data_IF_558294170765
#
_entry.id   IF_558294170765
#
_cell.length_a   1.000
_cell.length_b   1.000
_cell.length_c   1.000
_cell.angle_alpha   90.00
_cell.angle_beta   90.00
_cell.angle_gamma   90.00
#
_symmetry.space_group_name_H-M   'P 1'
#
loop_
_entity.id
_entity.type
_entity.pdbx_description
1 polymer ?
#
# COMPACT_ATOMS: atom_id res chain seq x y z
N UNK A 1 -0.98 4.46 -7.09
CA UNK A 1 -2.00 4.80 -6.08
C UNK A 1 -3.83 5.09 -6.54
N UNK A 2 -4.20 5.20 -7.77
CA UNK A 2 -5.55 4.21 -8.16
C UNK A 2 -5.55 3.17 -8.85
N UNK A 3 -4.31 2.77 -9.37
CA UNK A 3 -3.97 1.37 -9.61
C UNK A 3 -4.32 0.24 -8.49
N UNK A 4 -3.87 0.75 -7.41
CA UNK A 4 -3.75 0.14 -6.19
C UNK A 4 -5.05 -0.64 -5.59
N UNK A 5 -6.01 0.69 -5.31
CA UNK A 5 -7.06 0.88 -4.97
C UNK A 5 -8.00 0.23 -5.75
N UNK A 6 -8.03 0.80 -7.35
CA UNK A 6 -8.62 -0.30 -8.58
C UNK A 6 -8.46 -2.22 -7.76
N UNK A 7 -7.23 -1.99 -8.02
CA UNK A 7 -6.84 -3.65 -7.49
C UNK A 7 -6.69 -3.96 -6.20
N UNK A 8 -7.26 -3.47 -5.12
CA UNK A 8 -7.50 -3.42 -3.65
C UNK A 8 -9.04 -4.17 -3.69
N UNK A 9 -10.14 -3.31 -4.54
CA UNK A 9 -11.07 -3.30 -4.60
C UNK A 9 -11.72 -4.67 -5.15
N UNK A 10 -11.01 -4.78 -6.11
CA UNK A 10 -10.87 -6.06 -7.36
C UNK A 10 -10.86 -7.26 -6.32
N UNK A 11 -9.84 -7.36 -5.34
CA UNK A 11 -9.46 -8.80 -4.88
C UNK A 11 -10.56 -8.96 -3.52
N UNK A 12 -11.04 -7.69 -2.53
CA UNK A 12 -12.51 -7.90 -2.03
C UNK A 12 -13.48 -8.53 -2.46
N UNK A 13 -13.75 -8.09 -3.62
CA UNK A 13 -14.52 -8.81 -4.63
C UNK A 13 -14.20 -9.87 -4.78
N UNK A 14 -13.61 -10.29 -5.25
CA UNK A 14 -13.34 -11.49 -6.02
C UNK A 14 -13.26 -12.35 -5.04
N UNK A 15 -12.85 -12.25 -3.57
CA UNK A 15 -12.48 -13.16 -2.38
C UNK A 15 -13.90 -13.62 -1.62
N UNK A 16 -14.90 -12.60 -1.42
CA UNK A 16 -16.20 -13.01 -1.05
C UNK A 16 -17.00 -14.24 -1.72
N UNK A 17 -17.00 -15.12 -2.71
CA UNK A 17 -17.60 -16.01 -3.24
C UNK A 17 -16.71 -17.20 -3.05
N UNK A 18 -15.58 -17.14 -2.62
CA UNK A 18 -14.56 -18.01 -2.32
C UNK A 18 -14.48 -18.82 -0.23
N UNK A 19 -15.66 -17.80 0.22
CA UNK A 19 -15.77 -18.06 1.71
C UNK A 19 -16.42 -19.68 1.46
N UNK A 20 -17.61 -19.62 1.03
CA UNK A 20 -18.32 -21.18 1.33
C UNK A 20 -17.77 -22.29 0.62
N UNK A 21 -16.61 -21.96 -0.42
CA UNK A 21 -16.28 -23.69 -0.77
C UNK A 21 -15.28 -23.87 0.06
N UNK A 22 -14.84 -23.37 1.07
CA UNK A 22 -13.74 -24.00 1.99
C UNK A 22 -14.06 -25.01 2.69
N UNK A 23 -13.74 -26.31 2.74
CA UNK A 23 -13.83 -27.66 3.55
C UNK A 23 -14.53 -27.67 4.89
N UNK A 24 -13.86 -28.92 5.32
CA UNK A 24 -14.47 -29.47 6.54
C UNK A 24 -14.46 -28.34 7.65
N UNK A 25 -13.38 -27.90 7.68
CA UNK A 25 -12.19 -27.16 8.77
C UNK A 25 -13.54 -25.76 8.68
N UNK A 26 -14.22 -25.36 7.98
CA UNK A 26 -14.27 -23.69 7.50
C UNK A 26 -15.02 -23.41 9.06
N UNK A 27 -15.66 -23.44 9.94
CA UNK A 27 -15.77 -22.98 11.39
C UNK A 27 -14.59 -22.32 12.28
N UNK A 28 -13.50 -23.22 11.89
CA UNK A 28 -12.23 -23.38 13.09
C UNK A 28 -11.80 -22.11 12.44
N UNK A 29 -11.66 -22.12 10.90
CA UNK A 29 -10.70 -20.48 10.01
C UNK A 29 -11.48 -19.86 9.97
N UNK A 30 -13.13 -19.10 9.45
CA UNK A 30 -14.07 -18.49 9.99
C UNK A 30 -13.21 -17.25 10.50
N UNK A 31 -12.81 -17.39 11.98
CA UNK A 31 -12.33 -16.08 12.81
C UNK A 31 -11.10 -15.52 11.87
N UNK A 32 -9.85 -16.29 11.35
CA UNK A 32 -9.12 -15.63 10.76
C UNK A 32 -9.37 -14.77 9.53
N UNK A 33 -10.51 -15.83 8.34
CA UNK A 33 -10.95 -14.87 7.28
C UNK A 33 -11.49 -13.67 7.34
N UNK A 34 -11.82 -13.81 8.06
CA UNK A 34 -13.32 -12.75 8.65
C UNK A 34 -12.15 -11.48 9.52
N UNK A 35 -10.89 -11.58 10.09
CA UNK A 35 -9.76 -10.76 10.31
C UNK A 35 -9.36 -10.35 9.04
N UNK A 36 -8.97 -11.54 7.90
CA UNK A 36 -7.88 -11.00 6.77
C UNK A 36 -8.62 -10.12 6.10
N UNK A 37 -10.30 -10.08 5.98
CA UNK A 37 -11.30 -9.36 5.01
C UNK A 37 -11.10 -7.63 5.83
N UNK A 38 -11.19 -8.22 7.08
CA UNK A 38 -11.31 -6.59 7.75
C UNK A 38 -10.02 -5.91 7.57
N UNK A 39 -9.04 -6.84 7.32
CA UNK A 39 -7.71 -6.07 7.44
C UNK A 39 -7.75 -5.66 6.07
N UNK A 40 -8.10 -6.27 5.23
CA UNK A 40 -7.87 -5.78 3.45
C UNK A 40 -8.89 -4.67 3.93
N UNK A 41 -9.83 -4.00 4.02
CA UNK A 41 -11.26 -3.51 4.08
C UNK A 41 -10.34 -1.91 4.74
N UNK A 42 -9.57 -2.49 5.97
CA UNK A 42 -8.41 -1.19 6.41
C UNK A 42 -7.13 -0.50 5.53
N UNK A 43 -7.14 -1.58 5.27
CA UNK A 43 -5.43 -1.18 4.37
C UNK A 43 -6.05 -0.40 2.74
N UNK A 44 -7.59 -0.95 2.46
CA UNK A 44 -8.12 -0.38 1.36
C UNK A 44 -8.56 1.49 1.35
N UNK A 45 -9.33 1.19 3.04
CA UNK A 45 -9.30 2.78 3.47
C UNK A 45 -8.00 3.59 3.74
N UNK A 46 -7.31 3.01 4.01
CA UNK A 46 -5.97 3.43 3.99
C UNK A 46 -4.79 4.31 3.21
N UNK A 47 -5.28 3.52 1.63
CA UNK A 47 -4.55 3.87 0.55
C UNK A 47 -5.40 4.76 -0.04
N UNK A 48 -6.89 4.96 0.06
CA UNK A 48 -7.80 6.06 -0.11
C UNK A 48 -7.52 7.18 0.47
N UNK A 49 -7.14 7.10 2.03
CA UNK A 49 -7.20 8.72 2.83
C UNK A 49 -5.82 8.78 2.43
N UNK A 50 -4.61 8.50 2.19
CA UNK A 50 -3.84 8.62 1.49
C UNK A 50 -3.38 9.17 0.02
N UNK A 51 -4.23 8.72 -0.59
CA UNK A 51 -4.01 9.06 -2.02
C UNK A 51 -5.00 10.50 -2.09
N UNK A 52 -5.90 10.76 -1.39
CA UNK A 52 -6.96 11.93 -1.10
C UNK A 52 -5.66 12.80 -0.47
N UNK A 53 -5.11 12.72 0.71
CA UNK A 53 -4.32 13.26 1.32
C UNK A 53 -3.44 13.62 0.32
N UNK A 54 -2.79 13.39 0.02
CA UNK A 54 -1.87 13.28 -1.50
C UNK A 54 -2.59 14.47 -2.90
N UNK A 55 -3.81 13.93 -3.19
CA UNK A 55 -4.40 15.06 -3.72
C UNK A 55 -4.75 16.61 -3.30
N UNK A 56 -5.04 16.57 -2.03
CA UNK A 56 -5.09 17.69 -0.89
C UNK A 56 -3.96 18.63 -1.05
N UNK A 57 -2.62 17.95 -1.27
CA UNK A 57 -1.28 18.50 -1.08
C UNK A 57 -0.84 18.81 0.83
N UNK A 58 -1.65 17.93 1.33
CA UNK A 58 -1.25 17.34 2.48
C UNK A 58 0.14 17.27 2.94
N UNK A 59 0.90 17.76 3.00
CA UNK A 59 2.74 17.39 2.78
C UNK A 59 3.27 16.88 3.55
N UNK A 60 2.94 16.03 4.78
CA UNK A 60 4.64 15.81 5.90
C UNK A 60 3.51 14.91 6.11
N UNK A 61 2.83 14.39 6.79
CA UNK A 61 1.77 12.86 7.45
C UNK A 61 1.99 12.20 6.09
N UNK A 62 1.01 12.25 4.89
CA UNK A 62 0.98 12.20 3.76
C UNK A 62 1.82 11.13 3.09
N UNK A 63 3.25 11.96 3.03
CA UNK A 63 4.43 11.33 2.76
C UNK A 63 4.79 10.09 3.73
N UNK A 64 4.75 9.77 4.51
CA UNK A 64 5.26 8.80 5.52
C UNK A 64 4.18 7.85 5.34
N UNK A 65 3.10 8.06 5.51
CA UNK A 65 1.86 7.10 4.76
C UNK A 65 2.49 6.20 3.78
N UNK A 66 2.42 7.22 2.66
CA UNK A 66 2.70 6.81 1.57
C UNK A 66 3.53 6.00 0.99
N UNK A 67 5.10 6.18 2.00
CA UNK A 67 6.46 5.21 1.93
C UNK A 67 5.80 4.24 2.75
N UNK A 68 5.13 4.19 3.41
CA UNK A 68 5.14 2.64 4.58
C UNK A 68 4.43 2.00 3.74
N UNK A 69 3.41 2.22 3.05
CA UNK A 69 2.57 1.73 1.95
C UNK A 69 3.48 0.71 0.93
N UNK A 70 4.41 1.62 0.27
CA UNK A 70 5.08 0.94 -0.79
C UNK A 70 6.52 0.07 0.02
N UNK A 71 6.91 0.18 1.48
CA UNK A 71 7.69 -1.19 1.98
C UNK A 71 6.93 -2.02 2.27
N UNK A 72 5.54 -1.94 2.25
CA UNK A 72 4.53 -3.12 2.73
C UNK A 72 4.23 -4.05 1.85
N UNK A 73 4.39 -3.06 0.28
CA UNK A 73 3.85 -4.19 -0.85
C UNK A 73 5.47 -4.19 -1.41
N UNK A 74 6.44 -3.96 -1.30
CA UNK A 74 7.69 -4.39 -1.20
C UNK A 74 7.85 -5.67 -0.70
N UNK A 75 7.90 -5.68 0.44
CA UNK A 75 7.49 -6.80 1.80
C UNK A 75 6.73 -8.19 1.17
N UNK A 76 5.45 -7.98 0.94
CA UNK A 76 4.38 -8.70 -0.05
C UNK A 76 5.13 -9.34 -1.27
N UNK A 77 5.63 -8.41 -2.27
CA UNK A 77 6.63 -8.52 -3.40
C UNK A 77 7.63 -9.83 -3.33
N UNK A 78 8.14 -10.07 -1.96
CA UNK A 78 9.21 -10.88 -1.69
C UNK A 78 8.42 -11.87 -1.23
N UNK A 79 7.57 -11.74 -0.86
CA UNK A 79 6.90 -13.01 -0.31
C UNK A 79 6.34 -13.76 -1.02
N UNK A 80 5.94 -13.10 -2.05
CA UNK A 80 5.87 -13.63 -3.82
C UNK A 80 6.63 -14.28 -4.32
N UNK A 81 7.79 -14.09 -4.09
CA UNK A 81 8.99 -14.52 -4.37
C UNK A 81 9.58 -15.93 -3.79
N UNK A 82 9.22 -15.84 -2.22
CA UNK A 82 9.17 -16.84 -1.69
C UNK A 82 8.61 -18.17 -1.86
N UNK A 83 7.32 -17.97 -2.94
CA UNK A 83 6.61 -18.82 -3.25
C UNK A 83 5.27 -19.00 -1.99
N UNK A 84 5.26 -17.96 -1.40
CA UNK A 84 4.53 -17.85 -0.24
C UNK A 84 2.91 -17.25 -1.17
N UNK A 85 2.50 -16.13 -1.83
CA UNK A 85 1.78 -15.88 -1.95
C UNK A 85 1.81 -15.62 -4.00
N UNK A 86 1.12 -15.83 -4.60
CA UNK A 86 0.67 -16.11 -6.19
C UNK A 86 1.87 -16.32 -7.13
N UNK A 87 2.14 -16.06 -8.02
CA UNK A 87 2.91 -16.26 -9.00
C UNK A 87 3.88 -15.33 -9.09
N UNK A 88 4.82 -15.41 -9.78
CA UNK A 88 6.05 -14.65 -9.85
C UNK A 88 6.29 -13.34 -10.73
N UNK A 89 5.12 -13.30 -11.36
CA UNK A 89 4.78 -12.19 -12.69
C UNK A 89 3.89 -11.10 -11.60
N UNK A 90 3.44 -11.66 -10.71
CA UNK A 90 3.01 -10.74 -9.97
C UNK A 90 3.33 -10.12 -8.70
N UNK A 91 4.56 -10.90 -7.72
CA UNK A 91 6.01 -10.19 -7.67
C UNK A 91 6.54 -9.30 -8.16
N UNK A 92 6.91 -9.45 -9.33
CA UNK A 92 7.51 -8.37 -10.20
C UNK A 92 6.91 -7.60 -10.01
N UNK A 93 5.27 -7.20 -10.57
CA UNK A 93 4.51 -6.02 -10.59
C UNK A 93 4.21 -5.55 -9.48
N UNK A 94 4.60 -5.90 -8.38
CA UNK A 94 4.00 -5.68 -6.58
C UNK A 94 5.89 -4.84 -7.00
N UNK A 95 6.40 -5.39 -6.93
CA UNK A 95 7.88 -4.88 -6.46
C UNK A 95 7.93 -3.59 -7.65
N UNK A 96 7.82 -3.71 -8.69
CA UNK A 96 8.17 -2.47 -9.66
C UNK A 96 7.16 -1.30 -9.39
N UNK A 97 6.04 -1.88 -8.93
CA UNK A 97 5.04 -0.49 -7.74
C UNK A 97 5.45 0.00 -7.05
N UNK A 98 6.17 -1.24 -5.96
CA UNK A 98 6.57 -0.53 -5.03
C UNK A 98 7.99 0.56 -5.03
N UNK A 99 8.81 -0.13 -5.73
CA UNK A 99 9.94 1.07 -6.29
C UNK A 99 9.62 2.00 -6.63
N UNK A 100 8.70 2.20 -7.63
CA UNK A 100 8.35 3.73 -8.31
C UNK A 100 7.83 4.16 -7.36
N UNK A 101 6.81 3.94 -6.71
CA UNK A 101 6.20 4.48 -5.84
C UNK A 101 6.46 5.35 -4.90
N UNK A 102 7.61 4.45 -3.94
CA UNK A 102 8.79 4.67 -3.24
C UNK A 102 9.63 5.59 -3.47
N UNK A 103 10.08 5.50 -4.75
CA UNK A 103 10.92 6.73 -5.19
C UNK A 103 10.28 8.16 -5.68
N UNK A 104 8.66 8.34 -6.17
CA UNK A 104 8.45 9.14 -6.38
C UNK A 104 7.90 9.76 -5.49
N UNK A 105 7.59 8.97 -4.12
CA UNK A 105 6.96 9.18 -2.54
C UNK A 105 7.98 10.45 -1.86
N UNK A 106 9.46 10.14 -2.04
CA UNK A 106 10.98 10.58 -1.83
C UNK A 106 11.06 11.67 -2.76
N UNK A 107 11.35 11.72 -3.91
CA UNK A 107 11.60 12.63 -4.94
C UNK A 107 10.85 14.24 -4.75
N UNK A 108 9.28 13.87 -5.02
CA UNK A 108 8.54 14.98 -4.83
C UNK A 108 9.24 15.82 -3.45
N UNK A 109 9.52 15.45 -3.00
CA UNK A 109 10.11 15.91 -1.15
C UNK A 109 10.70 16.99 -1.09
N UNK A 110 11.83 17.03 -2.09
CA UNK A 110 12.78 17.75 -1.93
C UNK A 110 12.22 19.27 -1.25
N UNK A 111 12.88 19.78 -0.25
CA UNK A 111 13.15 21.34 0.03
C UNK A 111 13.16 22.27 -0.97
N UNK A 112 12.30 23.31 -0.95
CA UNK A 112 13.13 24.17 -1.69
C UNK A 112 14.31 24.99 -0.90
N UNK A 113 15.61 25.31 -1.93
CA UNK A 113 16.49 25.98 -1.29
C UNK A 113 16.51 26.56 0.02
N UNK A 114 17.06 26.09 1.14
CA UNK A 114 16.75 27.01 2.19
C UNK A 114 17.15 28.90 2.03
N UNK A 115 16.34 29.65 2.09
CA UNK A 115 16.38 31.14 1.74
C UNK A 115 18.04 31.73 2.10
N UNK A 116 18.75 32.27 1.42
CA UNK A 116 19.90 33.05 2.21
C UNK A 116 19.72 33.44 3.31
N UNK A 117 20.54 33.05 4.66
CA UNK A 117 20.48 33.67 5.77
C UNK A 117 20.98 34.85 5.68
N UNK A 118 20.06 36.00 5.68
CA UNK A 118 20.66 37.57 5.92
C UNK A 118 21.46 37.95 6.49
N UNK A 119 23.14 37.43 6.97
CA UNK A 119 23.39 37.70 7.68
C UNK A 119 23.30 39.28 7.86
N UNK A 120 22.63 39.32 9.32
CA UNK A 120 22.47 41.13 9.82
C UNK A 120 23.53 40.96 10.62
N UNK A 121 24.51 41.13 10.00
CA UNK A 121 26.01 41.78 10.63
C UNK A 121 26.12 43.24 10.84
N UNK A 122 26.54 43.38 12.25
CA UNK A 122 26.91 44.70 12.23
C UNK A 122 26.09 45.93 12.92
#
# INVERSE_FOLDING_TARGET
MAIELVLGLVLVITMIPTFPEAGPDQAALMPLWVSLLISMILACLWIAVTLVGAMRRQGSWVRGSAVTIHVLMFAAALGVFQGILGTPAVGALLLGLAVVGFASAILIGKPAEAAPQISEAG
#
